data_IF_001316081693
#
_entry.id   IF_001316081693
#
_cell.length_a   1.000
_cell.length_b   1.000
_cell.length_c   1.000
_cell.angle_alpha   90.00
_cell.angle_beta   90.00
_cell.angle_gamma   90.00
#
_symmetry.space_group_name_H-M   'P 1'
#
loop_
_entity.id
_entity.type
_entity.pdbx_description
1 polymer ?
#
# COMPACT_ATOMS: atom_id res chain seq x y z
N UNK A 1 -23.37 -46.88 9.28
CA UNK A 1 -22.12 -46.49 9.98
C UNK A 1 -21.83 -45.48 8.87
N UNK A 2 -22.00 -44.08 8.65
CA UNK A 2 -21.29 -43.54 7.83
C UNK A 2 -20.33 -42.87 8.38
N UNK A 3 -19.25 -42.35 8.20
CA UNK A 3 -18.23 -41.60 8.17
C UNK A 3 -18.62 -40.15 8.17
N UNK A 4 -18.83 -39.53 8.88
CA UNK A 4 -18.50 -37.69 9.21
C UNK A 4 -17.32 -37.35 9.10
N UNK A 5 -16.80 -37.08 7.75
CA UNK A 5 -15.72 -36.77 7.27
C UNK A 5 -15.78 -34.91 7.88
N UNK A 6 -14.88 -34.45 9.03
CA UNK A 6 -15.74 -33.48 9.09
C UNK A 6 -14.51 -31.99 8.12
N UNK A 7 -15.80 -31.51 7.04
CA UNK A 7 -15.41 -30.39 6.58
C UNK A 7 -15.06 -29.14 7.30
N UNK A 8 -13.37 -28.72 7.50
CA UNK A 8 -12.79 -27.77 7.72
C UNK A 8 -13.56 -26.87 7.38
N UNK A 9 -13.77 -25.44 7.54
CA UNK A 9 -14.26 -24.69 6.54
C UNK A 9 -13.85 -24.01 5.63
N UNK A 10 -13.77 -23.74 4.34
CA UNK A 10 -13.47 -23.52 3.05
C UNK A 10 -12.56 -21.98 3.66
N UNK A 11 -13.49 -20.88 4.34
CA UNK A 11 -13.22 -20.17 4.82
C UNK A 11 -12.33 -19.67 5.77
N UNK A 12 -11.67 -20.54 6.51
CA UNK A 12 -10.73 -20.91 7.47
C UNK A 12 -9.00 -20.88 6.40
N UNK A 13 -9.23 -21.68 5.78
CA UNK A 13 -8.21 -22.26 4.85
C UNK A 13 -7.73 -20.68 3.92
N UNK A 14 -8.66 -20.27 3.50
CA UNK A 14 -8.29 -19.12 3.00
C UNK A 14 -7.66 -18.27 3.46
N UNK A 15 -8.24 -17.35 5.01
CA UNK A 15 -7.60 -16.69 5.50
C UNK A 15 -6.73 -16.91 6.06
N UNK A 16 -6.23 -18.14 6.20
CA UNK A 16 -4.84 -18.37 6.84
C UNK A 16 -3.54 -18.46 5.78
N UNK A 17 -3.74 -18.94 4.91
CA UNK A 17 -3.00 -18.73 3.27
C UNK A 17 -3.10 -16.95 3.44
N UNK A 18 -4.14 -16.07 3.01
CA UNK A 18 -3.89 -14.56 2.84
C UNK A 18 -2.88 -13.89 3.80
N UNK A 19 -2.82 -14.90 5.64
CA UNK A 19 -2.41 -13.92 6.63
C UNK A 19 -0.72 -13.99 6.41
N UNK A 20 -0.18 -15.63 5.50
CA UNK A 20 1.07 -15.72 5.77
C UNK A 20 1.60 -14.87 4.48
N UNK A 21 0.79 -14.76 3.06
CA UNK A 21 1.68 -14.21 2.48
C UNK A 21 1.57 -12.57 2.96
N UNK A 22 0.41 -11.96 3.56
CA UNK A 22 0.49 -10.39 4.01
C UNK A 22 2.09 -10.70 4.87
N UNK A 23 2.14 -11.61 5.63
CA UNK A 23 3.78 -11.60 6.92
C UNK A 23 4.88 -11.75 6.15
N UNK A 24 4.57 -12.37 4.85
CA UNK A 24 5.83 -12.63 3.86
C UNK A 24 6.13 -11.64 3.01
N UNK A 25 5.13 -10.58 3.01
CA UNK A 25 5.18 -9.24 2.04
C UNK A 25 5.97 -8.17 2.97
N UNK A 26 5.24 -8.19 4.48
CA UNK A 26 6.00 -7.31 5.11
C UNK A 26 7.63 -7.78 5.35
N UNK A 27 7.74 -8.96 5.66
CA UNK A 27 9.21 -9.36 6.00
C UNK A 27 10.23 -9.31 4.91
N UNK A 28 9.69 -9.19 3.28
CA UNK A 28 10.63 -8.71 1.99
C UNK A 28 10.50 -7.21 2.17
N UNK A 29 9.83 -6.39 2.87
CA UNK A 29 9.67 -4.66 2.96
C UNK A 29 10.99 -4.41 4.21
N UNK A 30 10.90 -5.23 5.08
CA UNK A 30 12.00 -4.85 5.91
C UNK A 30 13.48 -5.33 5.67
N UNK A 31 13.42 -6.54 4.65
CA UNK A 31 15.01 -7.02 4.44
C UNK A 31 15.01 -6.13 3.51
N UNK A 32 14.39 -6.05 2.52
CA UNK A 32 14.62 -4.34 1.20
C UNK A 32 15.10 -2.95 2.26
N UNK A 33 14.57 -2.23 2.76
CA UNK A 33 14.99 -1.49 4.16
C UNK A 33 16.25 -1.73 4.57
N UNK A 34 16.60 -3.18 4.99
CA UNK A 34 17.98 -2.94 5.79
C UNK A 34 18.59 -3.14 4.39
N UNK A 35 18.88 -3.57 3.41
CA UNK A 35 19.81 -3.64 1.86
C UNK A 35 19.71 -1.98 1.71
N UNK A 36 18.66 -1.31 1.46
CA UNK A 36 18.73 -0.04 1.25
C UNK A 36 19.88 0.88 2.26
N UNK A 37 19.68 0.55 3.24
CA UNK A 37 20.27 1.24 4.42
C UNK A 37 22.03 0.83 4.73
N UNK A 38 22.06 -0.46 3.96
CA UNK A 38 23.60 -0.69 4.28
C UNK A 38 24.36 -0.51 2.79
N UNK A 39 23.46 -0.47 1.63
CA UNK A 39 23.83 0.37 0.41
C UNK A 39 24.21 1.87 0.31
N UNK A 40 23.38 2.16 1.17
CA UNK A 40 23.71 4.03 1.65
C UNK A 40 24.83 4.48 2.02
N UNK A 41 25.13 3.41 3.76
CA UNK A 41 26.27 3.51 3.91
C UNK A 41 27.60 3.28 3.12
N UNK A 42 27.70 2.12 2.63
CA UNK A 42 28.59 2.21 1.64
C UNK A 42 28.69 2.55 0.86
N UNK A 43 28.11 3.50 -0.22
CA UNK A 43 28.10 4.37 -1.15
C UNK A 43 28.49 5.47 -0.71
N UNK A 44 28.46 5.97 0.76
CA UNK A 44 28.49 7.07 1.41
C UNK A 44 30.50 6.89 1.97
N UNK A 45 30.91 5.50 2.06
CA UNK A 45 32.09 5.20 2.70
C UNK A 45 32.73 5.20 1.13
N UNK A 46 32.30 4.81 0.02
CA UNK A 46 33.01 4.78 -1.34
C UNK A 46 33.36 6.51 -1.50
N UNK A 47 32.28 7.02 -1.24
CA UNK A 47 32.22 8.45 -1.76
C UNK A 47 33.34 9.21 -1.40
N UNK A 48 33.45 9.10 0.25
CA UNK A 48 34.94 9.73 0.98
C UNK A 48 36.02 8.91 0.74
N UNK A 49 36.26 8.06 -0.47
CA UNK A 49 37.34 7.22 -0.78
C UNK A 49 38.08 8.11 -2.00
N UNK A 50 38.49 9.15 -2.12
CA UNK A 50 39.43 9.86 -3.17
C UNK A 50 39.87 8.66 -4.64
N UNK A 51 39.66 6.97 -4.18
CA UNK A 51 40.26 6.10 -4.81
C UNK A 51 39.63 5.29 -5.62
N UNK A 52 38.15 5.66 -5.72
CA UNK A 52 38.00 4.53 -6.55
C UNK A 52 35.71 4.80 -6.57
N UNK A 53 35.68 6.17 -7.44
CA UNK A 53 34.35 7.07 -7.64
C UNK A 53 33.88 5.45 -8.61
N UNK A 54 34.03 4.64 -9.23
CA UNK A 54 33.54 3.78 -10.15
C UNK A 54 32.82 2.82 -9.40
N UNK A 55 33.35 2.51 -8.08
CA UNK A 55 32.17 1.69 -7.02
C UNK A 55 31.18 2.39 -6.54
N UNK A 56 31.09 3.70 -6.24
CA UNK A 56 30.50 4.27 -5.86
C UNK A 56 29.51 4.75 -6.67
N UNK A 57 29.37 4.69 -7.71
CA UNK A 57 28.11 4.78 -9.39
C UNK A 57 27.92 3.35 -9.29
N UNK A 58 28.53 2.33 -9.42
CA UNK A 58 27.69 0.71 -9.21
C UNK A 58 26.96 0.42 -7.91
N UNK A 59 27.55 0.83 -7.21
CA UNK A 59 26.46 1.15 -5.74
C UNK A 59 25.14 1.77 -5.60
N UNK A 60 25.19 3.09 -6.07
CA UNK A 60 24.15 3.62 -6.74
C UNK A 60 23.16 3.29 -7.62
N UNK A 61 23.83 2.47 -8.87
CA UNK A 61 22.78 1.83 -9.53
C UNK A 61 22.18 0.84 -9.55
N UNK A 62 23.25 0.25 -8.65
CA UNK A 62 21.82 -0.87 -7.43
C UNK A 62 21.32 -0.72 -6.45
N UNK A 63 21.35 0.23 -5.46
CA UNK A 63 20.26 0.91 -4.69
C UNK A 63 19.40 1.45 -5.83
N UNK A 64 19.61 2.23 -6.90
CA UNK A 64 18.25 2.34 -7.64
C UNK A 64 17.54 0.85 -7.91
N UNK A 65 18.25 -0.05 -8.52
CA UNK A 65 17.34 -1.31 -8.75
C UNK A 65 16.57 -1.70 -7.81
N UNK A 66 17.01 -1.44 -6.24
CA UNK A 66 16.24 -2.07 -5.24
C UNK A 66 14.75 -1.53 -4.98
N UNK A 67 15.52 -0.20 -5.13
CA UNK A 67 14.24 0.77 -5.31
C UNK A 67 12.61 0.47 -6.18
N UNK A 68 13.51 -0.35 -7.67
CA UNK A 68 12.28 -0.12 -8.45
C UNK A 68 11.53 -1.58 -7.80
N UNK A 69 12.25 -2.73 -7.15
CA UNK A 69 11.46 -3.45 -6.56
C UNK A 69 10.67 -3.26 -5.31
N UNK A 70 11.27 -2.52 -4.79
CA UNK A 70 10.59 -1.91 -3.06
C UNK A 70 9.10 -1.34 -3.36
N UNK A 71 9.04 -0.23 -4.11
CA UNK A 71 7.37 0.08 -4.54
C UNK A 71 6.67 -0.67 -4.78
N UNK A 72 6.65 -1.52 -6.23
CA UNK A 72 5.56 -2.45 -6.13
C UNK A 72 5.32 -3.79 -4.86
N UNK A 73 6.16 -3.91 -4.02
CA UNK A 73 6.18 -4.48 -2.50
C UNK A 73 5.18 -4.15 -1.36
N UNK A 74 5.60 -2.61 -1.25
CA UNK A 74 5.01 -1.56 -0.43
C UNK A 74 4.05 -1.26 -1.43
N UNK A 75 3.11 -1.23 -2.57
CA UNK A 75 2.18 -1.17 -2.97
C UNK A 75 1.30 -2.56 -2.91
N UNK A 76 1.58 -3.28 -2.99
CA UNK A 76 1.24 -4.80 -2.40
C UNK A 76 0.85 -4.57 -1.10
N UNK A 77 1.69 -4.72 0.15
CA UNK A 77 1.26 -4.70 0.81
C UNK A 77 0.04 -3.55 1.37
N UNK A 78 0.09 -2.61 1.02
CA UNK A 78 -0.66 -1.61 1.16
C UNK A 78 -2.03 -1.95 1.06
N UNK A 79 -2.29 -2.86 -0.71
CA UNK A 79 -3.92 -3.22 -1.31
C UNK A 79 -3.84 -4.46 -0.28
N UNK A 80 -3.37 -5.09 0.14
CA UNK A 80 -3.66 -6.34 1.12
C UNK A 80 -4.34 -5.65 2.74
N UNK A 81 -3.81 -4.67 3.21
CA UNK A 81 -3.94 -4.25 4.03
C UNK A 81 -5.91 -3.35 3.68
N UNK A 82 -5.61 -2.98 2.65
CA UNK A 82 -6.75 -2.43 2.45
C UNK A 82 -8.09 -3.25 1.97
N UNK A 83 -7.62 -4.26 1.40
CA UNK A 83 -8.86 -5.57 0.74
C UNK A 83 -9.92 -5.86 2.46
N UNK A 84 -8.70 -5.61 3.61
CA UNK A 84 -9.17 -6.03 4.77
C UNK A 84 -10.73 -4.49 5.22
N UNK A 85 -10.39 -3.40 4.25
CA UNK A 85 -11.88 -2.64 4.74
C UNK A 85 -12.52 -2.90 3.71
N UNK A 86 -12.37 -3.39 2.37
CA UNK A 86 -13.23 -3.45 1.19
C UNK A 86 -14.21 -4.40 1.59
N UNK A 87 -14.15 -5.31 2.64
CA UNK A 87 -15.36 -6.36 3.11
C UNK A 87 -15.68 -5.69 3.97
N UNK A 88 -15.44 -4.67 5.14
CA UNK A 88 -16.59 -3.84 5.43
C UNK A 88 -17.93 -3.83 5.10
N UNK A 89 -19.06 -3.70 5.75
CA UNK A 89 -20.51 -3.74 4.91
C UNK A 89 -20.72 -2.24 4.88
N UNK A 90 -20.36 -1.39 5.41
CA UNK A 90 -20.08 0.22 5.10
C UNK A 90 -19.37 0.09 3.79
N UNK A 91 -18.58 -0.17 2.86
CA UNK A 91 -17.99 -0.19 2.12
C UNK A 91 -17.86 -1.01 0.97
N UNK A 92 -18.44 -2.51 1.32
CA UNK A 92 -18.74 -3.23 0.27
C UNK A 92 -20.38 -2.62 -1.05
N UNK A 93 -20.90 -2.44 -0.74
CA UNK A 93 -22.24 -1.37 -1.29
C UNK A 93 -21.62 -0.09 -2.36
N UNK A 94 -20.89 0.52 -1.81
CA UNK A 94 -20.25 1.55 -2.04
C UNK A 94 -19.03 1.30 -3.32
N UNK A 95 -19.65 1.59 -4.50
CA UNK A 95 -18.48 1.94 -5.59
C UNK A 95 -17.27 2.51 -5.44
N UNK A 96 -17.57 3.99 -5.37
CA UNK A 96 -16.70 5.31 -4.88
C UNK A 96 -15.96 5.35 -3.70
N UNK A 97 -16.32 4.83 -2.31
CA UNK A 97 -15.43 4.34 -1.15
C UNK A 97 -14.55 3.39 -1.85
N UNK A 98 -14.68 2.35 -2.27
CA UNK A 98 -13.74 1.21 -2.99
C UNK A 98 -12.74 1.83 -3.48
N UNK A 99 -13.39 2.63 -4.42
CA UNK A 99 -12.08 3.19 -5.60
C UNK A 99 -11.62 3.70 -4.99
N UNK A 100 -11.58 5.12 -3.81
CA UNK A 100 -11.13 5.86 -2.83
C UNK A 100 -10.12 5.34 -2.26
N UNK A 101 -10.30 4.04 -1.63
CA UNK A 101 -9.47 2.70 -0.71
C UNK A 101 -8.73 1.96 -1.94
N UNK A 102 -9.00 2.08 -2.86
CA UNK A 102 -8.19 0.94 -3.80
C UNK A 102 -6.71 2.00 -4.17
N UNK A 103 -7.32 3.17 -4.52
CA UNK A 103 -6.54 4.47 -5.15
C UNK A 103 -5.37 5.21 -3.66
N UNK A 104 -5.89 5.19 -2.73
CA UNK A 104 -4.67 5.68 -1.40
C UNK A 104 -3.84 4.48 -1.25
N UNK A 105 -4.52 3.00 -1.16
CA UNK A 105 -3.25 1.64 -1.06
C UNK A 105 -2.45 1.81 -2.43
N UNK A 106 -2.98 1.89 -3.90
CA UNK A 106 -1.88 2.07 -4.76
C UNK A 106 -0.65 3.47 -4.94
N UNK A 107 -1.47 4.42 -4.58
CA UNK A 107 -0.44 5.69 -4.60
C UNK A 107 -0.13 6.43 -3.48
N UNK A 108 -0.74 5.45 -2.43
CA UNK A 108 -0.57 6.26 -1.07
C UNK A 108 -1.26 7.48 -0.93
N UNK A 109 -0.37 8.33 0.04
CA UNK A 109 -1.21 9.41 0.55
C UNK A 109 -1.91 10.36 -0.50
N UNK A 110 -2.81 11.12 -0.70
CA UNK A 110 -3.42 11.92 -1.90
C UNK A 110 -4.51 13.08 -1.43
N UNK A 111 -4.46 14.03 -2.17
CA UNK A 111 -5.47 15.00 -1.97
C UNK A 111 -6.66 14.89 -2.98
N UNK A 112 -7.81 15.46 -2.30
CA UNK A 112 -8.86 15.29 -2.85
C UNK A 112 -9.13 15.61 -4.31
N UNK A 113 -8.03 16.53 -5.45
CA UNK A 113 -8.50 16.24 -6.38
C UNK A 113 -7.86 15.06 -7.40
N UNK A 114 -6.76 14.49 -6.97
CA UNK A 114 -6.36 13.14 -7.67
C UNK A 114 -7.74 12.62 -6.91
N UNK A 115 -8.16 11.88 -5.72
CA UNK A 115 -8.56 11.21 -5.80
C UNK A 115 -9.77 11.12 -6.58
N UNK A 116 -10.84 12.45 -6.89
CA UNK A 116 -11.71 12.43 -7.78
C UNK A 116 -11.12 12.32 -9.04
N UNK A 117 -10.30 12.73 -9.60
CA UNK A 117 -9.68 12.03 -11.03
C UNK A 117 -9.68 10.84 -11.17
N UNK A 118 -9.01 9.85 -9.68
CA UNK A 118 -9.21 8.39 -9.88
C UNK A 118 -10.61 7.53 -9.66
N UNK A 119 -11.47 8.48 -9.16
CA UNK A 119 -12.71 7.72 -9.39
C UNK A 119 -13.44 8.20 -10.42
N UNK A 120 -12.77 9.64 -11.07
CA UNK A 120 -13.13 9.78 -12.15
C UNK A 120 -13.07 9.12 -13.81
N UNK A 121 -11.81 8.26 -13.77
CA UNK A 121 -11.24 7.43 -14.97
C UNK A 121 -11.71 6.17 -14.34
N UNK A 122 -11.92 5.59 -13.20
CA UNK A 122 -12.43 4.20 -13.09
C UNK A 122 -14.16 4.38 -13.29
N UNK A 123 -15.01 5.43 -13.03
CA UNK A 123 -16.18 5.78 -13.54
C UNK A 123 -16.80 6.20 -14.36
N UNK A 124 -15.99 7.06 -15.24
CA UNK A 124 -16.41 7.86 -16.32
C UNK A 124 -16.85 9.14 -15.88
N UNK A 125 -17.05 9.16 -14.30
CA UNK A 125 -17.68 10.70 -13.69
C UNK A 125 -17.36 10.72 -12.28
N UNK A 126 -17.09 11.78 -11.97
CA UNK A 126 -17.06 11.97 -10.69
C UNK A 126 -17.75 13.25 -10.12
N UNK A 127 -18.53 13.41 -9.03
CA UNK A 127 -18.61 15.00 -8.62
C UNK A 127 -17.73 15.21 -7.09
N UNK A 128 -17.07 16.00 -7.28
CA UNK A 128 -16.23 16.47 -6.22
C UNK A 128 -17.14 16.71 -4.48
N UNK A 129 -17.79 17.07 -4.51
CA UNK A 129 -19.21 16.89 -3.94
C UNK A 129 -19.16 15.62 -2.81
N UNK A 130 -19.53 14.47 -4.16
CA UNK A 130 -19.89 12.98 -3.38
C UNK A 130 -18.75 12.54 -3.11
N UNK A 131 -17.13 12.79 -3.80
CA UNK A 131 -16.00 12.38 -3.07
C UNK A 131 -15.20 13.00 -1.95
N UNK A 132 -15.55 14.20 -1.36
CA UNK A 132 -15.69 14.74 0.00
C UNK A 132 -16.58 14.12 0.71
N UNK A 133 -17.58 13.59 0.63
CA UNK A 133 -18.89 13.28 1.33
C UNK A 133 -18.15 11.45 1.78
N UNK A 134 -18.28 10.92 0.88
CA UNK A 134 -17.09 10.01 1.10
C UNK A 134 -16.02 9.62 2.05
N UNK A 135 -15.19 10.60 1.88
CA UNK A 135 -14.06 10.61 2.18
C UNK A 135 -14.25 10.94 3.79
N UNK A 136 -15.36 11.64 4.20
CA UNK A 136 -15.75 11.89 5.36
C UNK A 136 -16.66 10.43 6.89
N UNK A 137 -16.68 9.49 5.51
CA UNK A 137 -17.35 8.74 5.92
C UNK A 137 -16.57 7.91 6.65
N UNK A 138 -15.86 7.88 5.64
CA UNK A 138 -14.18 6.67 5.78
C UNK A 138 -13.38 6.92 6.72
N UNK A 139 -13.22 8.29 7.02
CA UNK A 139 -12.79 9.50 8.22
C UNK A 139 -13.37 8.98 9.34
N UNK A 140 -14.80 9.09 9.25
CA UNK A 140 -15.74 8.52 10.63
C UNK A 140 -15.44 7.32 11.36
N UNK A 141 -15.61 6.22 9.67
CA UNK A 141 -15.48 4.65 9.62
C UNK A 141 -13.81 4.05 10.29
N UNK A 142 -13.07 5.35 10.53
CA UNK A 142 -11.43 5.13 10.94
C UNK A 142 -10.84 4.40 9.60
N UNK A 143 -10.84 4.45 8.40
CA UNK A 143 -10.73 3.85 7.68
C UNK A 143 -9.34 4.70 6.52
N UNK A 144 -9.91 5.94 6.78
CA UNK A 144 -9.27 7.36 6.18
C UNK A 144 -8.45 8.03 7.16
N UNK A 145 -7.53 8.37 7.33
CA UNK A 145 -7.33 10.15 8.22
C UNK A 145 -6.70 10.97 7.32
N UNK A 146 -6.93 12.35 8.02
CA UNK A 146 -6.56 13.42 7.80
C UNK A 146 -4.79 13.02 7.67
N UNK A 147 -3.94 13.29 6.21
CA UNK A 147 -2.21 13.14 6.37
C UNK A 147 -2.15 15.07 7.08
N UNK A 148 -0.98 15.10 7.89
CA UNK A 148 -0.16 16.32 8.32
C UNK A 148 0.57 17.42 7.05
N UNK A 149 -0.33 18.16 6.23
CA UNK A 149 0.29 19.04 5.24
C UNK A 149 -0.63 20.48 4.86
N UNK A 150 0.42 20.95 4.37
CA UNK A 150 -0.99 22.09 3.51
C UNK A 150 -1.62 21.42 2.50
N UNK A 151 -2.83 21.55 2.39
CA UNK A 151 -3.62 20.53 1.86
C UNK A 151 -4.57 19.88 2.37
N UNK A 152 -5.51 19.32 2.23
CA UNK A 152 -5.95 17.96 2.73
C UNK A 152 -5.72 16.91 1.80
N UNK A 153 -4.71 16.21 2.47
CA UNK A 153 -4.39 15.23 2.03
C UNK A 153 -4.98 13.91 3.05
N UNK A 154 -4.94 12.65 1.96
CA UNK A 154 -6.10 11.43 2.58
C UNK A 154 -5.10 10.25 2.74
N UNK A 155 -4.59 9.83 3.16
CA UNK A 155 -4.47 8.10 3.55
C UNK A 155 -5.16 6.94 4.36
N UNK A 156 -4.79 6.24 3.92
CA UNK A 156 -5.64 5.13 4.92
C UNK A 156 -4.84 4.73 6.15
N UNK A 157 -5.87 4.51 7.23
CA UNK A 157 -5.52 4.29 8.68
C UNK A 157 -4.78 3.20 8.52
N UNK A 158 -3.53 3.05 9.70
CA UNK A 158 -2.44 1.89 10.15
C UNK A 158 -3.77 1.07 10.95
#
# INVERSE_FOLDING_TARGET
>A
MVDQVSGVPEQRRETKVERVEEDKVKELDVKLDTIMNRLEIIERILSDSLQRPELASTVSNLRAGVLLVKEPISALERLSAASKYIHRRSVEKDEISRIIIQTLALNGPQNTSQIERAVREARGRASRRIVRERLSNLIGDGIVQAGKGRGAVYELAE
#
